data_IF_316685855928
#
_entry.id   IF_316685855928
#
_cell.length_a   1.000
_cell.length_b   1.000
_cell.length_c   1.000
_cell.angle_alpha   90.00
_cell.angle_beta   90.00
_cell.angle_gamma   90.00
#
_symmetry.space_group_name_H-M   'P 1'
#
loop_
_entity.id
_entity.type
_entity.pdbx_description
1 polymer ?
#
# COMPACT_ATOMS: atom_id res chain seq x y z
N UNK A 1 -26.69 -2.90 32.54
CA UNK A 1 -25.93 -2.28 31.82
C UNK A 1 -26.73 -1.97 30.38
N UNK A 2 -26.25 -0.82 30.04
CA UNK A 2 -27.32 -0.30 28.39
C UNK A 2 -25.91 -1.03 27.17
N UNK A 3 -26.28 -1.50 26.01
CA UNK A 3 -25.29 -2.15 25.55
C UNK A 3 -25.48 -1.16 24.15
N UNK A 4 -24.39 -1.09 23.09
CA UNK A 4 -24.56 -0.01 22.25
C UNK A 4 -25.19 0.01 21.43
N UNK A 5 -26.15 -1.46 21.39
CA UNK A 5 -27.37 -1.65 20.39
C UNK A 5 -28.78 -1.21 21.21
N UNK A 6 -28.53 -0.63 22.06
CA UNK A 6 -29.75 -0.43 23.34
C UNK A 6 -30.53 -1.12 24.16
N UNK A 7 -29.95 -2.18 24.10
CA UNK A 7 -30.49 -3.59 24.36
C UNK A 7 -30.26 -3.27 26.37
N UNK A 8 -30.83 -3.52 27.47
CA UNK A 8 -30.62 -3.71 28.68
C UNK A 8 -29.80 -5.33 29.10
N UNK A 9 -28.45 -5.53 29.35
CA UNK A 9 -28.68 -6.47 30.01
C UNK A 9 -28.26 -6.23 31.53
N UNK A 10 -28.70 -7.20 31.97
CA UNK A 10 -28.88 -7.88 33.63
C UNK A 10 -27.24 -8.38 33.74
N UNK A 11 -26.48 -8.05 34.22
CA UNK A 11 -25.17 -8.80 34.16
C UNK A 11 -25.32 -9.63 35.58
N UNK A 12 -25.39 -10.94 35.97
CA UNK A 12 -25.08 -11.61 37.07
C UNK A 12 -23.93 -11.23 37.65
N UNK A 13 -24.02 -11.00 39.50
CA UNK A 13 -22.71 -10.66 40.03
C UNK A 13 -21.31 -11.39 39.68
N UNK A 14 -21.22 -12.75 39.29
CA UNK A 14 -19.92 -13.31 38.85
C UNK A 14 -19.25 -13.33 37.48
N UNK A 15 -19.98 -12.55 36.91
CA UNK A 15 -19.40 -12.05 35.48
C UNK A 15 -18.43 -10.81 35.43
N UNK A 16 -18.00 -10.37 36.66
CA UNK A 16 -17.79 -9.36 36.90
C UNK A 16 -15.70 -9.34 37.15
N UNK A 17 -14.94 -11.10 37.45
CA UNK A 17 -14.43 -11.30 37.66
C UNK A 17 -13.49 -11.70 36.87
N UNK A 18 -13.65 -11.87 35.43
CA UNK A 18 -13.35 -12.82 34.46
C UNK A 18 -13.30 -11.83 32.85
N UNK A 19 -13.85 -11.00 33.12
CA UNK A 19 -13.63 -9.82 31.07
C UNK A 19 -13.30 -9.08 31.36
N UNK A 20 -11.76 -8.79 30.97
CA UNK A 20 -11.15 -7.78 31.26
C UNK A 20 -12.03 -6.52 30.05
N UNK A 21 -12.78 -5.79 31.22
CA UNK A 21 -13.78 -4.60 30.67
C UNK A 21 -12.56 -3.46 29.46
N UNK A 22 -12.98 -3.91 28.45
CA UNK A 22 -12.06 -2.59 27.65
C UNK A 22 -12.79 -1.67 27.73
N UNK A 23 -11.74 -0.79 29.06
CA UNK A 23 -12.15 0.73 29.57
C UNK A 23 -11.78 1.43 28.63
N UNK A 24 -13.07 2.19 27.81
CA UNK A 24 -13.03 2.96 26.96
C UNK A 24 -13.35 4.69 27.16
N UNK A 25 -13.79 4.08 29.04
CA UNK A 25 -13.30 5.54 29.54
C UNK A 25 -11.97 6.53 29.72
N UNK A 26 -10.66 5.33 29.62
CA UNK A 26 -9.64 5.62 29.37
C UNK A 26 -8.85 6.18 28.70
N UNK A 27 -9.94 5.77 27.18
CA UNK A 27 -9.80 6.54 25.93
C UNK A 27 -9.97 8.18 25.47
N UNK A 28 -11.33 7.59 26.04
CA UNK A 28 -12.33 9.14 26.00
C UNK A 28 -11.34 10.19 26.95
N UNK A 29 -10.40 9.86 27.61
CA UNK A 29 -10.06 10.58 28.88
C UNK A 29 -8.56 10.99 28.44
N UNK A 30 -8.17 10.31 27.40
CA UNK A 30 -6.95 10.11 26.52
C UNK A 30 -6.73 11.99 25.86
N UNK A 31 -7.86 11.89 25.19
CA UNK A 31 -7.70 13.03 24.37
C UNK A 31 -7.23 12.57 22.83
N UNK A 32 -7.62 11.39 22.58
CA UNK A 32 -7.27 11.28 21.47
C UNK A 32 -7.47 9.39 21.14
N UNK A 33 -8.09 8.85 19.71
CA UNK A 33 -8.59 7.79 19.55
C UNK A 33 -7.41 7.25 18.47
N UNK A 34 -7.15 5.99 18.92
CA UNK A 34 -5.77 5.44 17.75
C UNK A 34 -6.11 4.91 16.64
N UNK A 35 -5.71 5.28 15.72
CA UNK A 35 -5.71 4.61 14.39
C UNK A 35 -4.80 3.45 14.21
N UNK A 36 -5.14 1.95 14.03
CA UNK A 36 -4.45 0.80 13.85
C UNK A 36 -4.21 0.25 12.57
N UNK A 37 -4.13 0.59 11.11
CA UNK A 37 -4.70 -0.17 9.85
C UNK A 37 -3.40 -0.18 9.28
N UNK A 38 -3.08 -1.49 8.19
CA UNK A 38 -2.57 -1.54 7.60
C UNK A 38 -3.05 -1.93 5.61
N UNK A 39 -2.06 -0.81 5.02
CA UNK A 39 -2.44 -0.91 3.71
C UNK A 39 -1.24 -2.43 3.21
N UNK A 40 -1.53 -3.53 2.61
CA UNK A 40 -0.44 -4.70 1.91
C UNK A 40 0.20 -4.27 0.80
N UNK A 41 1.01 -4.63 0.43
CA UNK A 41 2.17 -4.35 -0.62
C UNK A 41 2.29 -5.56 -1.19
N UNK A 42 2.20 -5.40 -2.73
CA UNK A 42 2.09 -6.32 -3.25
C UNK A 42 4.31 -6.51 -3.03
N UNK A 43 4.31 -7.53 -3.17
CA UNK A 43 5.82 -7.74 -2.74
C UNK A 43 6.59 -7.58 -4.15
N UNK A 44 5.99 -8.01 -5.41
CA UNK A 44 6.73 -8.02 -6.66
C UNK A 44 6.32 -6.59 -7.30
N UNK A 45 5.89 -5.68 -6.45
CA UNK A 45 6.30 -3.87 -6.83
C UNK A 45 7.37 -3.61 -6.13
N UNK A 46 8.20 -4.07 -5.03
CA UNK A 46 9.37 -3.48 -4.47
C UNK A 46 10.03 -3.72 -5.19
N UNK A 47 11.46 -2.60 -5.29
CA UNK A 47 12.27 -2.82 -5.80
C UNK A 47 13.23 -1.21 -5.44
N UNK A 48 14.37 -1.35 -5.82
CA UNK A 48 15.54 -0.12 -6.15
C UNK A 48 14.59 1.36 -6.46
N UNK A 49 14.98 2.21 -5.90
CA UNK A 49 14.65 3.69 -6.58
C UNK A 49 15.79 3.68 -7.69
N UNK A 50 15.24 4.03 -9.00
CA UNK A 50 15.83 4.65 -10.28
C UNK A 50 16.23 6.09 -10.25
N UNK A 51 16.69 6.84 -10.87
CA UNK A 51 17.49 7.93 -10.73
C UNK A 51 16.36 9.05 -11.16
N UNK A 52 15.56 8.69 -12.08
CA UNK A 52 14.23 9.08 -12.82
C UNK A 52 13.47 9.10 -11.23
N UNK A 53 13.06 8.19 -11.24
CA UNK A 53 12.09 8.09 -9.95
C UNK A 53 12.56 8.97 -8.83
N UNK A 54 14.04 8.94 -8.56
CA UNK A 54 14.12 9.84 -7.41
C UNK A 54 14.05 11.18 -8.05
N UNK A 55 14.74 11.76 -9.00
CA UNK A 55 14.05 13.14 -9.92
C UNK A 55 12.20 13.62 -9.49
N UNK A 56 11.47 12.52 -9.56
CA UNK A 56 10.01 12.39 -9.97
C UNK A 56 9.62 12.93 -7.73
N UNK A 57 10.40 12.33 -7.20
CA UNK A 57 9.91 12.34 -5.95
C UNK A 57 10.57 13.20 -5.14
N UNK A 58 11.56 13.67 -5.42
CA UNK A 58 12.51 15.20 -4.82
C UNK A 58 11.51 16.30 -5.28
N UNK A 59 10.61 16.19 -6.31
CA UNK A 59 9.52 17.40 -6.22
C UNK A 59 8.65 17.85 -5.44
N UNK A 60 8.13 16.73 -4.42
CA UNK A 60 7.28 16.75 -3.32
C UNK A 60 7.95 17.68 -2.72
N UNK A 61 7.27 18.44 -2.10
CA UNK A 61 8.07 19.34 -0.76
C UNK A 61 7.60 18.37 0.38
N UNK A 62 7.31 17.29 0.85
CA UNK A 62 7.61 16.74 1.74
C UNK A 62 8.64 15.12 1.83
N UNK A 63 8.76 15.14 0.68
CA UNK A 63 10.22 13.99 0.47
C UNK A 63 11.36 14.27 0.51
N UNK A 64 11.13 16.34 -0.56
CA UNK A 64 13.00 16.65 -0.78
C UNK A 64 13.90 16.25 0.39
N UNK A 65 13.56 17.04 1.45
CA UNK A 65 14.50 16.80 2.70
C UNK A 65 14.76 15.52 2.92
N UNK A 66 14.07 14.39 3.29
CA UNK A 66 14.53 13.03 3.58
C UNK A 66 15.11 12.76 2.55
N UNK A 67 15.05 12.49 1.41
CA UNK A 67 15.70 11.97 0.47
C UNK A 67 16.82 12.42 -0.04
N UNK A 68 17.04 14.01 -0.07
CA UNK A 68 18.54 14.52 0.44
C UNK A 68 19.45 13.83 1.39
N UNK A 69 19.04 13.93 2.61
CA UNK A 69 19.12 13.42 3.70
C UNK A 69 19.91 11.51 3.43
N UNK A 70 18.64 10.93 3.06
CA UNK A 70 18.81 9.58 3.26
C UNK A 70 19.92 9.40 2.00
N UNK A 71 19.70 9.75 1.06
CA UNK A 71 20.98 9.94 -0.07
C UNK A 71 22.26 10.15 0.40
N UNK A 72 22.88 11.14 1.06
CA UNK A 72 24.18 11.43 1.68
C UNK A 72 24.28 10.28 2.60
N UNK A 73 23.46 9.95 3.43
CA UNK A 73 23.87 8.75 4.40
C UNK A 73 24.07 7.21 4.04
N UNK A 74 23.41 7.08 2.19
CA UNK A 74 23.76 5.77 1.86
C UNK A 74 25.45 5.83 0.95
N UNK A 75 25.40 7.01 0.77
CA UNK A 75 26.67 7.90 -0.04
C UNK A 75 27.94 7.22 0.66
N UNK A 76 27.62 8.22 1.85
CA UNK A 76 28.78 7.98 3.14
C UNK A 76 29.08 6.61 3.39
N UNK A 77 28.28 5.94 4.00
CA UNK A 77 28.45 4.20 3.81
C UNK A 77 28.56 3.97 2.85
N UNK A 78 28.61 3.76 1.70
CA UNK A 78 29.27 2.86 0.37
C UNK A 78 30.98 3.61 0.22
N UNK A 79 30.94 4.57 0.40
CA UNK A 79 32.25 5.24 0.41
C UNK A 79 32.86 4.86 1.23
N UNK A 80 32.85 4.84 2.55
CA UNK A 80 33.18 4.16 3.91
C UNK A 80 33.76 2.76 3.70
N UNK A 81 33.19 1.89 2.55
CA UNK A 81 33.31 0.74 2.86
C UNK A 81 34.01 0.30 1.16
N UNK A 82 34.21 1.49 0.44
CA UNK A 82 34.39 0.85 -0.63
C UNK A 82 34.09 -0.64 -1.48
N UNK A 83 32.61 0.01 -1.68
CA UNK A 83 31.74 -0.95 -2.33
C UNK A 83 31.65 -0.96 -3.74
N UNK A 84 31.57 -1.81 -4.48
CA UNK A 84 31.08 -1.92 -5.60
C UNK A 84 29.60 -2.00 -6.43
N UNK A 85 29.43 -0.78 -6.69
CA UNK A 85 28.00 -0.05 -7.07
C UNK A 85 27.74 -0.84 -8.56
N UNK A 86 28.64 -1.43 -9.50
CA UNK A 86 28.39 -2.25 -10.46
C UNK A 86 27.14 -3.26 -10.44
N UNK A 87 27.12 -3.54 -9.02
CA UNK A 87 26.31 -5.02 -8.79
C UNK A 87 25.12 -4.33 -7.47
N UNK A 88 24.18 -5.12 -7.98
CA UNK A 88 22.52 -4.17 -7.21
C UNK A 88 22.83 -5.24 -5.44
N UNK A 89 23.70 -6.44 -5.58
CA UNK A 89 23.49 -6.93 -4.47
C UNK A 89 25.07 -6.26 -3.65
N UNK A 90 25.35 -5.33 -3.80
CA UNK A 90 26.85 -4.62 -3.39
C UNK A 90 26.03 -3.06 -2.82
N UNK A 91 26.99 -2.61 -1.90
CA UNK A 91 26.46 -1.39 -1.04
C UNK A 91 24.99 -1.07 -0.75
N UNK A 92 24.72 0.17 0.00
CA UNK A 92 23.48 0.47 0.51
C UNK A 92 22.58 0.99 -0.93
N UNK A 93 21.33 1.09 -1.26
CA UNK A 93 20.29 1.73 -2.41
C UNK A 93 19.13 1.99 -1.28
N UNK A 94 18.07 3.13 -1.83
CA UNK A 94 16.66 3.39 -1.75
C UNK A 94 16.20 2.49 -2.23
N UNK A 95 15.07 2.19 -1.26
CA UNK A 95 13.92 1.47 -2.20
C UNK A 95 12.55 2.05 -1.80
N UNK A 96 11.86 1.81 -2.59
CA UNK A 96 10.15 2.49 -3.21
C UNK A 96 9.75 2.30 -1.82
N UNK A 97 9.49 1.01 -1.14
CA UNK A 97 8.81 1.01 -0.25
C UNK A 97 9.22 1.13 0.98
N UNK A 98 10.82 2.01 0.98
CA UNK A 98 11.28 2.11 2.30
C UNK A 98 11.20 3.82 2.16
N UNK A 99 11.23 4.14 1.04
CA UNK A 99 10.81 5.89 0.95
C UNK A 99 8.99 6.27 1.05
N UNK A 100 8.34 5.50 0.38
CA UNK A 100 6.78 5.01 0.60
C UNK A 100 6.65 5.44 2.14
N UNK A 101 6.91 4.73 3.25
CA UNK A 101 7.28 4.89 4.61
C UNK A 101 7.41 5.99 4.80
N UNK A 102 8.72 6.60 4.52
CA UNK A 102 8.97 8.06 5.18
C UNK A 102 8.15 9.00 4.59
N UNK A 103 7.46 8.94 3.14
CA UNK A 103 6.47 9.80 2.88
C UNK A 103 4.97 10.21 3.81
N UNK A 104 4.86 8.83 4.58
CA UNK A 104 3.58 8.63 5.14
C UNK A 104 3.65 9.06 6.07
N UNK A 105 5.11 8.83 7.12
CA UNK A 105 5.62 9.31 8.67
C UNK A 105 5.47 10.71 8.76
N UNK A 106 6.39 11.39 7.17
CA UNK A 106 5.96 13.11 7.68
C UNK A 106 4.46 13.43 6.57
N UNK A 107 3.97 13.50 6.60
CA UNK A 107 2.48 13.29 5.72
C UNK A 107 1.58 13.48 6.86
N UNK A 108 1.70 11.95 8.41
CA UNK A 108 1.25 12.08 9.17
C UNK A 108 1.41 13.06 10.17
N UNK A 109 2.70 13.18 10.97
CA UNK A 109 3.11 14.32 11.42
C UNK A 109 2.84 15.90 11.07
N UNK A 110 3.07 16.32 10.02
CA UNK A 110 2.11 17.57 9.19
C UNK A 110 0.41 17.53 9.58
N UNK A 111 -0.02 16.18 9.53
CA UNK A 111 -1.84 16.32 9.57
C UNK A 111 -2.57 16.69 10.59
N UNK A 112 -3.40 17.96 10.50
CA UNK A 112 -3.92 18.79 11.76
C UNK A 112 -5.00 17.79 12.17
N UNK A 113 -5.07 16.51 12.25
CA UNK A 113 -5.70 15.60 13.11
C UNK A 113 -5.32 14.66 13.54
N UNK A 114 -3.90 14.54 13.42
CA UNK A 114 -3.15 13.60 13.97
C UNK A 114 -2.44 13.75 15.29
N UNK A 115 -2.64 13.47 16.55
CA UNK A 115 -2.23 13.99 17.49
C UNK A 115 -0.57 13.80 17.89
N UNK A 116 0.01 15.13 17.38
CA UNK A 116 1.56 15.32 17.80
C UNK A 116 2.47 14.62 18.93
N UNK A 117 1.70 14.76 20.55
CA UNK A 117 2.72 14.54 21.36
C UNK A 117 1.90 12.68 21.49
N UNK A 118 1.52 12.28 20.77
CA UNK A 118 1.26 10.39 21.36
C UNK A 118 1.63 9.54 19.94
N UNK A 119 2.36 8.65 20.06
CA UNK A 119 3.19 7.90 19.36
C UNK A 119 2.30 7.71 17.77
N UNK A 120 3.08 8.06 17.06
CA UNK A 120 3.52 8.19 15.64
C UNK A 120 4.23 6.75 14.83
N UNK A 121 3.81 5.58 14.53
CA UNK A 121 4.44 5.08 13.41
C UNK A 121 4.24 4.64 12.39
N UNK A 122 5.26 4.34 11.57
CA UNK A 122 4.51 3.80 9.97
C UNK A 122 5.87 2.58 9.92
N UNK A 123 5.44 1.47 9.90
CA UNK A 123 5.90 -0.01 9.97
C UNK A 123 5.51 -0.86 9.25
N UNK A 124 6.77 -1.48 8.93
CA UNK A 124 6.59 -2.65 7.76
C UNK A 124 6.56 -3.97 8.78
N UNK A 125 5.11 -4.86 8.49
CA UNK A 125 5.29 -6.11 8.98
C UNK A 125 5.86 -7.49 8.61
N UNK A 126 5.38 -8.48 9.14
CA UNK A 126 6.01 -9.69 8.29
C UNK A 126 5.41 -9.81 7.41
N UNK A 127 5.61 -10.04 6.47
CA UNK A 127 5.51 -10.63 5.09
C UNK A 127 3.88 -11.84 4.97
N UNK A 128 3.03 -11.33 3.92
CA UNK A 128 2.03 -12.19 4.35
C UNK A 128 1.53 -12.77 3.08
N UNK A 129 0.50 -14.15 2.83
CA UNK A 129 0.06 -14.18 1.60
C UNK A 129 -0.35 -13.28 0.58
N UNK A 130 -1.30 -12.17 1.44
CA UNK A 130 -1.21 -11.13 0.71
C UNK A 130 -0.31 -9.71 0.84
N UNK A 131 0.77 -10.02 0.52
CA UNK A 131 1.84 -9.44 0.42
C UNK A 131 2.53 -8.71 1.37
N UNK A 132 3.07 -7.47 2.03
CA UNK A 132 4.13 -6.99 2.93
C UNK A 132 2.76 -5.74 3.42
N UNK A 133 2.77 -5.96 5.17
CA UNK A 133 1.60 -4.89 5.45
C UNK A 133 2.50 -3.80 5.93
N UNK A 134 2.29 -2.32 5.86
CA UNK A 134 2.51 -1.13 6.12
C UNK A 134 1.57 -0.78 7.41
N UNK A 135 1.98 -0.63 8.14
CA UNK A 135 0.95 -0.44 9.32
C UNK A 135 1.38 0.84 9.78
N UNK A 136 -0.06 1.95 9.62
CA UNK A 136 -0.27 3.14 10.14
C UNK A 136 -0.53 2.70 11.73
N UNK A 137 0.42 3.27 12.69
CA UNK A 137 0.01 3.25 14.01
C UNK A 137 -0.10 4.97 14.49
N UNK A 138 -1.41 5.28 14.81
CA UNK A 138 -0.98 6.70 14.96
C UNK A 138 -2.10 7.27 16.06
N UNK A 139 -2.87 8.51 16.56
CA UNK A 139 -3.80 9.09 17.35
C UNK A 139 -4.01 10.24 16.93
N UNK A 140 -5.77 10.36 16.47
CA UNK A 140 -6.41 11.69 16.25
C UNK A 140 -6.26 12.47 17.33
N UNK A 141 -7.07 13.42 17.03
CA UNK A 141 -7.02 14.29 18.32
C UNK A 141 -8.55 15.04 18.65
N UNK A 142 -9.19 13.90 18.29
CA UNK A 142 -10.91 13.53 18.65
C UNK A 142 -11.31 12.03 18.98
N UNK A 143 -11.86 11.98 19.79
CA UNK A 143 -12.54 10.58 20.55
C UNK A 143 -14.06 10.70 20.03
N UNK A 144 -14.49 11.69 19.20
CA UNK A 144 -16.30 11.60 18.38
C UNK A 144 -15.90 10.43 17.37
N UNK A 145 -16.90 9.08 16.98
CA UNK A 145 -16.67 8.39 16.36
C UNK A 145 -16.36 8.79 14.84
N UNK A 146 -18.03 9.95 14.62
CA UNK A 146 -18.10 10.03 13.40
C UNK A 146 -17.06 10.68 12.85
N UNK A 147 -16.00 11.39 13.59
CA UNK A 147 -15.17 12.20 12.92
C UNK A 147 -13.81 11.35 12.87
N UNK A 148 -13.63 10.66 13.86
CA UNK A 148 -12.47 9.50 13.67
C UNK A 148 -12.30 8.36 12.32
N UNK A 149 -14.01 7.97 12.02
CA UNK A 149 -14.17 6.94 11.09
C UNK A 149 -13.73 8.16 9.52
N UNK A 150 -14.08 9.67 9.51
CA UNK A 150 -13.88 10.48 8.27
C UNK A 150 -12.74 10.77 8.53
N UNK A 151 -11.83 10.91 9.86
CA UNK A 151 -10.21 11.31 9.28
C UNK A 151 -9.69 9.69 9.05
N UNK A 152 -9.90 8.94 9.70
CA UNK A 152 -9.89 7.44 8.76
C UNK A 152 -9.38 7.26 7.97
N UNK A 153 -10.94 7.11 7.03
CA UNK A 153 -11.59 6.99 5.72
C UNK A 153 -10.55 7.97 4.69
N UNK A 154 -10.68 9.38 4.68
CA UNK A 154 -10.22 10.50 4.02
C UNK A 154 -8.68 10.23 4.25
N UNK A 155 -7.85 9.50 5.05
CA UNK A 155 -6.74 9.25 5.19
C UNK A 155 -6.27 7.71 4.57
N UNK A 156 -6.76 6.82 4.44
CA UNK A 156 -6.75 5.91 3.47
C UNK A 156 -6.82 6.03 2.32
N UNK A 157 -7.80 6.69 1.79
CA UNK A 157 -8.02 7.23 0.60
C UNK A 157 -6.73 8.01 -0.16
N UNK A 158 -6.36 8.53 0.14
CA UNK A 158 -5.20 9.20 -0.23
C UNK A 158 -3.99 8.90 0.18
N UNK A 159 -3.97 8.00 0.51
CA UNK A 159 -2.60 6.73 0.50
C UNK A 159 -2.58 5.60 -0.28
N UNK A 160 -4.18 5.07 -0.67
CA UNK A 160 -4.53 4.82 -1.77
C UNK A 160 -4.10 5.03 -2.78
N UNK A 161 -4.16 6.12 -2.99
CA UNK A 161 -4.55 7.33 -4.59
C UNK A 161 -2.72 7.37 -4.54
N UNK A 162 -1.88 7.76 -3.92
CA UNK A 162 -0.41 7.94 -3.79
C UNK A 162 0.58 6.93 -3.55
N UNK A 163 0.34 5.65 -3.06
CA UNK A 163 0.72 4.54 -3.41
C UNK A 163 1.94 4.59 -4.89
N UNK A 164 0.99 4.73 -5.80
CA UNK A 164 1.31 4.38 -7.31
C UNK A 164 2.30 5.30 -7.89
N UNK A 165 2.57 6.43 -7.16
CA UNK A 165 3.55 7.38 -7.23
C UNK A 165 5.03 6.88 -6.98
N UNK A 166 5.04 5.56 -6.14
CA UNK A 166 6.49 5.06 -5.80
C UNK A 166 6.28 4.04 -6.81
N UNK A 167 5.85 3.89 -7.92
CA UNK A 167 5.61 2.71 -8.29
C UNK A 167 5.15 0.80 -7.25
N UNK A 168 4.51 1.05 -6.52
CA UNK A 168 4.11 0.32 -5.75
C UNK A 168 2.62 0.13 -5.56
N UNK A 169 2.30 -1.56 -5.58
CA UNK A 169 0.94 -1.82 -5.57
C UNK A 169 0.38 -2.35 -4.85
N UNK A 170 -0.92 -2.15 -4.53
CA UNK A 170 -1.33 -2.40 -3.27
C UNK A 170 -1.90 -3.96 -3.85
N UNK A 171 -1.85 -4.64 -2.96
CA UNK A 171 -1.95 -6.50 -2.95
C UNK A 171 -3.60 -6.25 -3.17
N UNK A 172 -4.28 -6.94 -3.79
CA UNK A 172 -5.58 -7.49 -4.13
C UNK A 172 -5.49 -8.85 -4.53
N UNK A 173 -6.52 -9.32 -4.10
CA UNK A 173 -6.82 -11.10 -4.24
C UNK A 173 -7.48 -11.05 -5.69
N UNK A 174 -7.00 -11.87 -7.05
CA UNK A 174 -8.28 -11.86 -7.59
C UNK A 174 -9.54 -12.03 -7.83
N UNK A 175 -10.68 -10.80 -8.09
CA UNK A 175 -12.04 -11.00 -7.93
C UNK A 175 -12.93 -11.91 -9.15
N UNK A 176 -14.19 -11.38 -9.06
CA UNK A 176 -14.74 -12.46 -10.37
C UNK A 176 -14.80 -11.30 -11.38
N UNK A 177 -14.62 -9.89 -11.11
CA UNK A 177 -14.12 -8.73 -12.24
C UNK A 177 -13.30 -9.46 -13.09
N UNK A 178 -12.04 -9.67 -12.41
CA UNK A 178 -10.82 -9.73 -13.18
C UNK A 178 -10.36 -11.60 -13.75
N UNK A 179 -11.63 -13.06 -13.29
CA UNK A 179 -12.14 -13.74 -14.23
C UNK A 179 -12.88 -13.69 -15.48
N UNK A 180 -13.78 -12.73 -14.75
CA UNK A 180 -14.89 -11.98 -15.94
C UNK A 180 -14.06 -11.51 -17.46
N UNK A 181 -13.11 -10.52 -16.87
CA UNK A 181 -12.06 -9.99 -18.06
C UNK A 181 -11.06 -11.09 -18.72
N UNK A 182 -10.80 -12.05 -17.91
CA UNK A 182 -10.09 -13.12 -18.27
C UNK A 182 -10.92 -13.81 -19.10
N UNK A 183 -12.20 -14.49 -19.13
CA UNK A 183 -12.74 -15.23 -19.92
C UNK A 183 -12.97 -14.14 -21.25
N UNK A 184 -13.27 -13.14 -21.49
CA UNK A 184 -13.68 -11.86 -22.44
C UNK A 184 -12.13 -12.08 -23.39
N UNK A 185 -10.85 -12.57 -22.72
CA UNK A 185 -9.24 -11.79 -23.08
C UNK A 185 -9.11 -13.70 -23.92
N UNK A 186 -9.89 -14.43 -23.71
CA UNK A 186 -9.19 -15.97 -23.95
C UNK A 186 -10.41 -15.90 -25.35
N UNK A 187 -11.73 -15.36 -24.95
CA UNK A 187 -12.34 -15.92 -26.10
C UNK A 187 -12.33 -15.02 -27.15
N UNK A 188 -11.65 -14.02 -27.33
CA UNK A 188 -10.86 -12.95 -28.27
C UNK A 188 -9.52 -13.32 -29.33
N UNK A 189 -9.03 -14.27 -28.10
CA UNK A 189 -8.24 -14.85 -28.79
C UNK A 189 -8.40 -15.90 -29.46
N UNK A 190 -9.77 -16.79 -28.98
CA UNK A 190 -9.62 -17.77 -29.90
C UNK A 190 -10.24 -17.31 -31.58
N UNK A 191 -11.29 -16.73 -31.34
CA UNK A 191 -11.94 -16.08 -32.31
C UNK A 191 -10.72 -15.38 -33.60
N UNK A 192 -9.36 -14.59 -32.84
CA UNK A 192 -8.86 -14.24 -34.19
C UNK A 192 -7.82 -15.54 -34.57
N UNK A 193 -7.49 -16.48 -33.95
CA UNK A 193 -6.63 -17.46 -34.47
C UNK A 193 -7.62 -18.38 -35.08
N UNK A 194 -9.26 -18.38 -35.20
CA UNK A 194 -10.18 -19.05 -36.15
C UNK A 194 -9.92 -18.41 -37.35
N UNK A 195 -10.06 -16.95 -37.17
CA UNK A 195 -10.25 -16.22 -38.85
C UNK A 195 -8.81 -16.18 -39.30
N UNK A 196 -7.73 -16.55 -38.67
CA UNK A 196 -6.27 -16.80 -39.25
C UNK A 196 -6.53 -18.01 -39.85
N UNK A 197 -6.86 -19.06 -39.07
CA UNK A 197 -6.54 -20.46 -39.92
C UNK A 197 -7.69 -20.31 -41.14
N UNK A 198 -8.58 -19.66 -41.50
CA UNK A 198 -9.67 -19.61 -42.46
C UNK A 198 -9.53 -19.43 -44.07
N UNK A 199 -7.79 -18.68 -44.05
CA UNK A 199 -7.45 -17.43 -45.27
C UNK A 199 -6.10 -18.30 -45.99
N UNK A 200 -5.71 -19.98 -45.38
CA UNK A 200 -4.49 -20.75 -46.64
C UNK A 200 -5.38 -21.52 -47.29
N UNK A 201 -6.60 -21.80 -48.16
CA UNK A 201 -6.55 -22.66 -48.97
C UNK A 201 -7.78 -21.93 -50.28
N UNK A 202 -6.74 -21.75 -51.14
CA UNK A 202 -7.24 -20.94 -52.55
C UNK A 202 -5.94 -20.22 -52.49
N UNK A 203 -5.03 -20.16 -53.78
CA UNK A 203 -4.71 -19.80 -54.80
C UNK A 203 -3.90 -21.23 -55.87
N UNK A 204 -4.18 -22.33 -55.94
CA UNK A 204 -3.74 -23.05 -57.39
C UNK A 204 -3.97 -22.40 -58.83
N UNK A 205 -2.88 -21.83 -59.44
CA UNK A 205 -3.00 -21.25 -60.19
C UNK A 205 -2.61 -21.89 -61.29
N UNK A 206 -3.57 -21.63 -62.43
CA UNK A 206 -3.55 -22.86 -63.50
C UNK A 206 -2.45 -22.07 -64.66
N UNK A 207 -1.64 -22.70 -65.01
CA UNK A 207 -0.87 -22.47 -66.17
C UNK A 207 -1.57 -22.55 -67.37
N UNK A 208 -1.75 -21.56 -68.04
CA UNK A 208 -2.15 -22.13 -69.58
C UNK A 208 -1.46 -22.84 -70.67
N UNK A 209 -1.45 -23.13 -71.82
CA UNK A 209 -0.94 -24.04 -72.34
C UNK A 209 -0.25 -23.61 -73.28
N UNK A 210 0.95 -24.34 -74.30
CA UNK A 210 1.92 -24.12 -75.25
C UNK A 210 1.31 -23.56 -76.70
N UNK A 211 2.37 -22.64 -77.21
CA UNK A 211 2.85 -22.11 -78.67
C UNK A 211 4.18 -21.69 -78.86
#
# INVERSE_FOLDING_TARGET
>A
MRNWDNTVTTIPTYSLISDSFKNWRAMSESGGRRIKRAIHVDVNSIKFITESQMKRLTKSRLLSQYILDKSREVEDYNQSRSEDLSSALNGRRLTNIGTFRAYLEVYLRNHPHIHRNMTLLVRQLAPQATGVPIEIYAFTTTVVWAEYERIQSDLFDHIFAVVGEFDLRVFQAPSGYDMAALKTAIADNVNTNIDNNGNTSGSAGAAPPNS
#
